data_IF_457477851805
#
_entry.id   IF_457477851805
#
_cell.length_a   1.000
_cell.length_b   1.000
_cell.length_c   1.000
_cell.angle_alpha   90.00
_cell.angle_beta   90.00
_cell.angle_gamma   90.00
#
_symmetry.space_group_name_H-M   'P 1'
#
loop_
_entity.id
_entity.type
_entity.pdbx_description
1 polymer ?
#
# COMPACT_ATOMS: atom_id res chain seq x y z
N UNK A 1 5.61 -2.15 -21.98
CA UNK A 1 5.67 -2.15 -20.91
C UNK A 1 5.14 -1.17 -20.31
N UNK A 2 3.81 -1.16 -19.81
CA UNK A 2 2.82 0.04 -19.10
C UNK A 2 3.44 0.44 -17.58
N UNK A 3 3.65 2.01 -18.03
CA UNK A 3 4.06 2.49 -16.52
C UNK A 3 2.56 3.44 -16.02
N UNK A 4 2.76 3.02 -14.73
CA UNK A 4 1.49 3.66 -13.87
C UNK A 4 2.15 5.09 -13.50
N UNK A 5 1.14 5.94 -12.89
CA UNK A 5 1.51 7.46 -12.19
C UNK A 5 1.71 7.19 -11.00
N UNK A 6 2.47 7.61 -10.08
CA UNK A 6 2.14 8.15 -8.77
C UNK A 6 0.78 8.58 -8.50
N UNK A 7 0.11 8.25 -7.90
CA UNK A 7 -1.56 9.18 -7.35
C UNK A 7 -1.12 10.09 -7.12
N UNK A 8 -0.08 10.52 -6.12
CA UNK A 8 0.26 11.85 -5.49
C UNK A 8 1.11 12.46 -6.63
N UNK A 9 2.22 12.72 -7.03
CA UNK A 9 2.86 13.36 -7.42
C UNK A 9 2.78 13.37 -9.51
N UNK A 10 2.76 12.33 -9.95
CA UNK A 10 1.91 11.93 -11.10
C UNK A 10 3.48 11.40 -11.80
N UNK A 11 4.52 10.95 -11.19
CA UNK A 11 5.54 10.52 -12.15
C UNK A 11 5.32 9.10 -12.56
N UNK A 12 6.11 8.65 -13.69
CA UNK A 12 5.65 7.19 -14.13
C UNK A 12 6.62 6.40 -13.02
N UNK A 13 5.96 5.52 -12.70
CA UNK A 13 6.53 4.26 -11.76
C UNK A 13 6.59 2.85 -12.66
N UNK A 14 7.70 2.38 -12.34
CA UNK A 14 7.99 1.16 -12.97
C UNK A 14 6.63 0.06 -12.69
N UNK A 15 6.15 -1.06 -13.28
CA UNK A 15 6.01 -2.04 -12.41
C UNK A 15 5.96 -2.75 -11.32
N UNK A 16 8.09 -2.96 -11.83
CA UNK A 16 8.57 -3.71 -10.12
C UNK A 16 9.12 -2.59 -9.45
N UNK A 17 8.08 -1.63 -9.27
CA UNK A 17 9.43 0.05 -8.62
C UNK A 17 8.05 0.19 -7.73
N UNK A 18 8.25 1.14 -6.41
CA UNK A 18 7.53 1.95 -5.88
C UNK A 18 6.85 0.97 -4.85
N UNK A 19 5.65 1.85 -4.64
CA UNK A 19 4.46 1.28 -3.35
C UNK A 19 2.99 0.87 -4.62
N UNK A 20 2.26 0.11 -4.06
CA UNK A 20 0.79 0.25 -4.49
C UNK A 20 0.05 -0.29 -3.01
N UNK A 21 -0.57 0.91 -2.77
CA UNK A 21 -1.64 0.38 -1.46
C UNK A 21 -2.70 -0.01 -2.26
N UNK A 22 -3.60 -0.89 -1.59
CA UNK A 22 -4.48 -1.60 -2.20
C UNK A 22 -6.10 -2.01 -0.88
N UNK A 23 -7.13 -1.76 -1.46
CA UNK A 23 -8.11 -2.50 -0.48
C UNK A 23 -8.92 -3.34 -1.51
N UNK A 24 -8.64 -4.54 -1.57
CA UNK A 24 -8.73 -5.94 -2.54
C UNK A 24 -10.47 -5.58 -2.52
N UNK A 25 -11.51 -5.97 -1.30
CA UNK A 25 -12.88 -6.08 -1.43
C UNK A 25 -13.54 -5.03 -1.72
N UNK A 26 -12.62 -3.86 -2.09
CA UNK A 26 -13.59 -2.28 -2.52
C UNK A 26 -13.05 -2.20 -3.71
N UNK A 27 -11.85 -3.47 -4.39
CA UNK A 27 -11.45 -3.02 -5.74
C UNK A 27 -10.79 -1.49 -5.86
N UNK A 28 -9.69 -1.15 -4.96
CA UNK A 28 -9.62 0.23 -4.93
C UNK A 28 -8.22 -0.03 -4.93
N UNK A 29 -7.25 0.79 -5.46
CA UNK A 29 -5.70 0.70 -5.88
C UNK A 29 -4.71 1.68 -5.62
N UNK A 30 -3.55 2.09 -5.50
CA UNK A 30 -3.20 3.78 -5.79
C UNK A 30 -1.68 3.33 -5.52
N UNK A 31 -0.77 4.18 -6.55
CA UNK A 31 0.28 3.49 -6.99
C UNK A 31 1.51 4.96 -6.25
N UNK A 32 2.62 4.89 -5.24
CA UNK A 32 2.95 5.44 -5.53
C UNK A 32 5.11 5.38 -5.47
N UNK A 33 5.48 6.24 -5.61
CA UNK A 33 6.78 5.88 -6.52
C UNK A 33 7.83 6.42 -5.37
N UNK A 34 7.17 6.85 -4.00
CA UNK A 34 8.07 6.99 -2.49
C UNK A 34 6.75 6.40 -1.40
N UNK A 35 7.48 5.83 -0.41
CA UNK A 35 6.75 5.34 0.94
C UNK A 35 5.90 7.20 1.13
N UNK A 36 6.74 7.82 1.95
CA UNK A 36 6.72 9.42 1.99
C UNK A 36 5.21 10.07 1.26
N UNK A 37 4.94 9.39 0.31
CA UNK A 37 3.75 10.19 -0.65
C UNK A 37 2.52 9.25 -0.47
N UNK A 38 2.42 8.33 0.46
CA UNK A 38 1.49 7.95 1.16
C UNK A 38 0.75 8.75 2.42
N UNK A 39 1.66 9.58 2.93
CA UNK A 39 1.47 10.42 3.97
C UNK A 39 0.68 11.75 3.52
N UNK A 40 0.72 12.55 2.59
CA UNK A 40 0.17 13.47 2.47
C UNK A 40 -0.83 12.69 2.08
N UNK A 41 -1.43 11.58 0.58
CA UNK A 41 -2.29 11.61 0.15
C UNK A 41 -3.53 10.93 1.28
N UNK A 42 -2.97 10.07 2.33
CA UNK A 42 -4.21 9.65 3.35
C UNK A 42 -4.34 10.97 4.14
N UNK A 43 -3.69 12.01 4.20
CA UNK A 43 -3.94 13.47 5.10
C UNK A 43 -4.97 13.96 4.23
N UNK A 44 -4.89 13.40 2.97
CA UNK A 44 -6.67 15.02 1.78
C UNK A 44 -7.63 13.98 1.56
N UNK A 45 -7.62 12.62 2.34
CA UNK A 45 -8.70 12.34 1.71
C UNK A 45 -7.78 11.32 0.59
N UNK A 46 -7.81 9.83 0.80
CA UNK A 46 -7.33 9.14 0.02
C UNK A 46 -8.28 8.73 -1.12
N UNK A 47 -7.73 9.59 -2.66
CA UNK A 47 -8.19 9.19 -3.34
C UNK A 47 -7.79 7.71 -4.58
N UNK A 48 -8.74 7.04 -4.23
CA UNK A 48 -8.07 6.15 -4.68
C UNK A 48 -8.44 5.33 -6.80
N UNK A 49 -8.00 4.93 -7.06
CA UNK A 49 -8.11 4.30 -7.94
C UNK A 49 -8.79 3.13 -8.17
N UNK A 50 -10.24 2.69 -9.50
CA UNK A 50 -10.56 1.75 -9.73
C UNK A 50 -9.56 0.39 -10.27
N UNK A 51 -9.36 -0.59 -8.94
CA UNK A 51 -8.37 -1.51 -9.54
C UNK A 51 -8.12 -2.98 -8.48
N UNK A 52 -7.38 -4.01 -9.03
CA UNK A 52 -6.70 -4.67 -7.74
C UNK A 52 -5.05 -5.00 -8.01
N UNK A 53 -4.30 -5.61 -7.20
CA UNK A 53 -3.42 -5.76 -7.31
C UNK A 53 -3.24 -6.85 -8.69
N UNK A 54 -2.02 -6.10 -9.54
CA UNK A 54 -1.83 -7.24 -10.98
C UNK A 54 -1.40 -8.75 -10.47
N UNK A 55 -0.83 -9.17 -9.13
CA UNK A 55 0.07 -9.69 -8.41
C UNK A 55 -0.21 -9.78 -6.89
N UNK A 56 -0.61 -10.61 -6.71
CA UNK A 56 -1.11 -10.59 -4.95
C UNK A 56 0.22 -11.03 -4.15
N UNK A 57 0.87 -10.09 -3.35
CA UNK A 57 1.84 -10.61 -2.55
C UNK A 57 1.90 -11.99 -1.84
N UNK A 58 2.64 -12.72 -1.45
CA UNK A 58 2.35 -13.82 -0.69
C UNK A 58 1.74 -13.73 0.44
N UNK A 59 0.88 -14.98 0.47
CA UNK A 59 -0.16 -14.88 1.78
C UNK A 59 1.33 -15.43 2.94
N UNK A 60 1.48 -14.66 4.03
CA UNK A 60 1.98 -14.76 4.87
C UNK A 60 1.39 -14.65 6.46
N UNK A 61 1.75 -15.13 7.66
CA UNK A 61 1.02 -14.86 8.82
C UNK A 61 1.02 -13.60 9.45
N UNK A 62 2.14 -12.63 9.00
CA UNK A 62 2.25 -11.14 9.56
C UNK A 62 0.86 -10.79 8.52
N UNK A 63 0.63 -10.66 7.46
CA UNK A 63 -0.77 -10.03 6.88
C UNK A 63 -2.29 -10.22 7.59
N UNK A 64 -2.14 -11.48 8.50
CA UNK A 64 -3.37 -11.19 9.00
C UNK A 64 -3.54 -10.48 10.29
N UNK A 65 -2.27 -9.39 10.77
CA UNK A 65 -2.40 -8.68 11.13
C UNK A 65 -1.90 -7.00 10.91
N UNK A 66 -2.88 -6.43 11.69
CA UNK A 66 -2.48 -4.58 11.61
C UNK A 66 -0.87 -4.62 11.77
N UNK A 67 -0.26 -4.18 10.91
CA UNK A 67 1.44 -4.13 11.11
C UNK A 67 1.54 -2.50 12.17
N UNK A 68 0.21 -1.73 12.08
CA UNK A 68 0.54 -0.28 13.01
C UNK A 68 -0.03 -0.56 14.25
N UNK A 69 -1.06 -1.46 14.78
CA UNK A 69 -1.97 -1.87 16.09
C UNK A 69 -1.78 -3.36 16.47
N UNK A 70 -1.69 -4.08 15.74
CA UNK A 70 -1.12 -5.83 16.13
C UNK A 70 -2.41 -6.65 16.12
N UNK A 71 -4.14 -5.48 15.42
CA UNK A 71 -5.37 -5.92 15.58
C UNK A 71 -5.16 -6.98 14.28
N UNK A 72 -6.34 -8.44 15.00
CA UNK A 72 -6.19 -9.02 13.45
C UNK A 72 -7.27 -8.61 12.55
N UNK A 73 -6.75 -8.73 11.44
CA UNK A 73 -7.44 -8.51 10.05
C UNK A 73 -8.19 -9.37 9.31
N UNK A 74 -9.41 -8.21 8.44
CA UNK A 74 -10.32 -9.24 7.99
C UNK A 74 -10.00 -8.87 6.08
N UNK A 75 -10.97 -9.64 5.35
CA UNK A 75 -10.83 -9.04 3.85
C UNK A 75 -10.72 -7.37 3.30
N UNK A 76 -11.32 -6.58 4.37
CA UNK A 76 -11.43 -5.82 4.33
C UNK A 76 -10.39 -4.02 4.31
N UNK A 77 -9.25 -5.45 4.62
CA UNK A 77 -7.86 -4.69 5.25
C UNK A 77 -7.30 -3.81 3.99
N UNK A 78 -6.54 -2.90 4.29
CA UNK A 78 -6.36 -2.10 3.80
C UNK A 78 -4.33 -3.18 3.23
N UNK A 79 -3.68 -2.99 1.97
CA UNK A 79 -2.25 -3.64 1.92
C UNK A 79 -1.66 -2.46 0.94
N UNK A 80 -0.26 -2.26 2.16
CA UNK A 80 0.77 -1.88 1.36
C UNK A 80 1.85 -2.70 0.75
N UNK A 81 2.32 -2.73 -0.81
CA UNK A 81 3.00 -3.72 -1.63
C UNK A 81 4.40 -2.63 -1.51
N UNK A 82 5.48 -2.65 -1.39
CA UNK A 82 6.61 -2.43 -1.91
C UNK A 82 7.27 -3.09 -3.10
N UNK A 83 7.28 -2.60 -3.92
CA UNK A 83 7.73 -3.32 -4.92
C UNK A 83 9.55 -2.91 -5.86
N UNK A 84 10.44 -3.74 -5.48
CA UNK A 84 11.50 -4.14 -5.00
C UNK A 84 12.19 -4.72 -6.23
N UNK A 85 12.17 -4.83 -7.39
CA UNK A 85 12.70 -5.61 -8.88
C UNK A 85 11.28 -6.78 -8.43
N UNK A 86 11.98 -8.00 -8.32
CA UNK A 86 11.39 -9.17 -8.03
C UNK A 86 10.69 -9.52 -6.73
N UNK A 87 11.37 -8.68 -5.99
CA UNK A 87 10.56 -8.76 -4.27
C UNK A 87 9.32 -7.77 -4.35
N UNK A 88 7.99 -8.64 -3.07
CA UNK A 88 6.99 -7.71 -3.21
C UNK A 88 7.36 -7.75 -1.81
N UNK A 89 7.31 -6.93 -1.10
CA UNK A 89 7.21 -6.80 0.30
C UNK A 89 5.86 -5.89 0.58
N UNK A 90 4.65 -6.80 1.38
CA UNK A 90 3.69 -6.30 1.68
C UNK A 90 3.33 -6.00 3.53
N UNK A 91 2.57 -4.84 3.77
CA UNK A 91 2.30 -4.59 5.01
C UNK A 91 1.22 -4.61 5.17
N UNK A 92 0.20 -4.81 6.15
CA UNK A 92 -1.24 -5.25 6.33
C UNK A 92 -2.02 -4.24 7.34
N UNK A 93 -2.88 -3.09 6.91
CA UNK A 93 -3.67 -2.44 7.80
C UNK A 93 -5.21 -2.53 8.22
N UNK A 94 -5.36 -2.41 9.29
CA UNK A 94 -7.31 -1.86 9.30
C UNK A 94 -7.35 -0.52 8.29
N UNK A 95 -6.48 0.62 8.03
CA UNK A 95 -7.13 1.87 7.44
C UNK A 95 -5.86 2.05 6.65
N UNK A 96 -5.98 2.85 6.11
CA UNK A 96 -5.27 4.34 5.51
C UNK A 96 -5.16 5.12 6.60
N UNK A 97 -5.75 4.97 7.90
CA UNK A 97 -5.01 6.01 8.85
C UNK A 97 -3.83 5.39 9.54
N UNK A 98 -4.18 4.31 9.74
CA UNK A 98 -2.92 3.05 10.07
C UNK A 98 -1.80 2.83 9.08
N UNK A 99 -2.19 2.63 8.09
CA UNK A 99 -0.90 3.36 7.17
C UNK A 99 -0.48 4.40 7.45
N UNK A 100 -0.50 4.94 7.44
CA UNK A 100 -0.18 7.00 7.17
C UNK A 100 0.48 7.19 8.39
N UNK A 101 0.26 6.31 9.77
CA UNK A 101 0.94 6.64 10.72
C UNK A 101 1.88 5.51 10.76
N UNK A 102 1.96 4.51 9.93
CA UNK A 102 3.21 3.71 10.20
C UNK A 102 4.35 4.18 8.96
N UNK A 103 3.58 4.84 8.07
CA UNK A 103 4.83 5.30 7.29
C UNK A 103 5.50 6.39 7.48
N UNK A 104 4.66 7.21 8.10
CA UNK A 104 5.04 8.44 9.00
C UNK A 104 6.27 8.18 10.11
N UNK A 105 5.85 6.98 10.58
CA UNK A 105 6.95 6.45 11.62
C UNK A 105 8.16 5.91 10.70
N UNK A 106 8.29 5.82 9.30
CA UNK A 106 9.14 5.63 9.21
C UNK A 106 9.06 3.79 8.16
N UNK A 107 8.28 3.15 8.38
CA UNK A 107 7.91 2.04 7.20
C UNK A 107 8.15 0.74 7.97
N UNK A 108 8.75 1.25 9.65
CA UNK A 108 9.25 0.06 10.60
C UNK A 108 8.75 0.53 11.51
N UNK A 109 7.86 -0.34 11.91
CA UNK A 109 7.31 -0.85 13.57
C UNK A 109 7.15 -2.44 13.53
N UNK A 110 7.97 -2.73 14.49
CA UNK A 110 8.14 -4.08 15.08
C UNK A 110 8.56 -5.33 14.25
#
# INVERSE_FOLDING_TARGET
MSTLRCTWCGVDVGPDEGYRAAEQAGERLATFCRLEHTVPWAIQGPHWEAGTLAEQPREEPALSECAHCGAALDDTRVLLVHHRGEYRIADAFCTTDHLRAWASAGGRWR
#
